data_IF_804144194887
#
_entry.id   IF_804144194887
#
_cell.length_a   1.000
_cell.length_b   1.000
_cell.length_c   1.000
_cell.angle_alpha   90.00
_cell.angle_beta   90.00
_cell.angle_gamma   90.00
#
_symmetry.space_group_name_H-M   'P 1'
#
loop_
_entity.id
_entity.type
_entity.pdbx_description
1 polymer ?
#
# COMPACT_ATOMS: atom_id res chain seq x y z
N UNK A 1 1.31 -4.80 10.83
CA UNK A 1 2.71 -3.60 10.04
C UNK A 1 2.09 -2.94 8.85
N UNK A 2 2.92 -3.96 7.59
CA UNK A 2 2.33 -3.20 6.23
C UNK A 2 0.96 -3.01 6.33
N UNK A 3 0.10 -4.65 6.96
CA UNK A 3 -1.62 -4.62 6.68
C UNK A 3 -2.06 -3.32 7.53
N UNK A 4 -1.51 -3.11 8.66
CA UNK A 4 -1.76 -2.26 9.01
C UNK A 4 -1.93 -0.40 8.85
N UNK A 5 -0.49 -0.42 8.20
CA UNK A 5 -0.27 0.76 7.79
C UNK A 5 -1.59 1.03 6.01
N UNK A 6 -1.56 -0.05 5.24
CA UNK A 6 -2.49 0.41 4.47
C UNK A 6 -3.70 0.65 4.87
N UNK A 7 -4.34 -0.40 5.79
CA UNK A 7 -5.71 -0.47 6.83
C UNK A 7 -5.89 0.75 7.55
N UNK A 8 -5.02 1.58 7.70
CA UNK A 8 -4.90 3.31 8.54
C UNK A 8 -5.20 3.78 7.08
N UNK A 9 -4.85 4.18 5.86
CA UNK A 9 -5.79 4.65 5.02
C UNK A 9 -6.39 4.03 4.06
N UNK A 10 -7.29 2.84 4.22
CA UNK A 10 -8.59 2.55 3.76
C UNK A 10 -9.41 3.60 3.86
N UNK A 11 -9.53 4.71 4.45
CA UNK A 11 -10.74 5.66 4.51
C UNK A 11 -10.07 6.68 3.57
N UNK A 12 -9.69 7.05 2.96
CA UNK A 12 -8.69 8.14 2.20
C UNK A 12 -9.14 7.69 0.54
N UNK A 13 -9.00 5.76 0.42
CA UNK A 13 -9.01 5.24 -0.31
C UNK A 13 -10.22 5.09 -0.74
N UNK A 14 -10.96 4.86 0.61
CA UNK A 14 -12.85 4.69 -0.01
C UNK A 14 -12.95 6.06 -0.53
N UNK A 15 -12.63 7.49 0.16
CA UNK A 15 -13.01 8.73 -0.80
C UNK A 15 -12.56 8.69 -2.19
N UNK A 16 -11.59 8.83 -2.70
CA UNK A 16 -10.58 8.61 -3.58
C UNK A 16 -11.94 7.87 -4.33
N UNK A 17 -11.97 6.62 -4.12
CA UNK A 17 -12.91 5.73 -5.11
C UNK A 17 -14.88 6.38 -5.12
N UNK A 18 -15.01 7.09 -4.23
CA UNK A 18 -16.23 7.22 -4.15
C UNK A 18 -16.18 8.76 -5.12
N UNK A 19 -15.27 9.74 -5.05
CA UNK A 19 -15.14 10.89 -5.66
C UNK A 19 -14.59 10.96 -6.84
N UNK A 20 -13.57 10.24 -7.49
CA UNK A 20 -12.52 9.96 -9.03
C UNK A 20 -13.88 8.84 -9.52
N UNK A 21 -14.37 7.93 -8.65
CA UNK A 21 -14.72 6.68 -9.68
C UNK A 21 -16.09 6.70 -9.39
N UNK A 22 -17.22 7.67 -8.84
CA UNK A 22 -18.47 7.32 -8.60
C UNK A 22 -19.10 6.18 -7.52
N UNK A 23 -18.43 5.54 -6.86
CA UNK A 23 -18.96 4.27 -6.27
C UNK A 23 -19.40 4.92 -4.99
N UNK A 24 -20.67 4.31 -4.91
CA UNK A 24 -21.39 4.40 -3.62
C UNK A 24 -20.65 3.59 -2.26
N UNK A 25 -21.64 4.10 -0.87
CA UNK A 25 -20.68 4.40 -0.09
C UNK A 25 -20.19 2.30 0.19
N UNK A 26 -20.47 1.53 0.21
CA UNK A 26 -20.93 0.30 0.28
C UNK A 26 -19.72 -0.53 -0.62
N UNK A 27 -20.00 0.09 -2.14
CA UNK A 27 -19.01 -0.65 -3.12
C UNK A 27 -17.72 0.15 -2.97
N UNK A 28 -17.24 1.56 -2.61
CA UNK A 28 -16.21 1.99 -2.17
C UNK A 28 -15.70 1.35 -1.04
N UNK A 29 -16.10 1.05 0.05
CA UNK A 29 -15.99 0.46 1.55
C UNK A 29 -15.64 -0.84 0.81
N UNK A 30 -16.27 -1.77 0.33
CA UNK A 30 -16.14 -2.99 -0.31
C UNK A 30 -14.73 -3.00 -0.53
N UNK A 31 -14.33 -2.31 -1.45
CA UNK A 31 -13.49 -2.10 -3.13
C UNK A 31 -12.28 -1.49 -2.94
N UNK A 32 -12.21 -1.02 -1.29
CA UNK A 32 -10.91 -0.34 -0.61
C UNK A 32 -10.58 -1.12 0.09
N UNK A 33 -11.42 -2.47 1.10
CA UNK A 33 -10.56 -3.71 1.83
C UNK A 33 -10.21 -4.26 1.00
N UNK A 34 -10.77 -4.61 -0.28
CA UNK A 34 -9.71 -5.57 -1.18
C UNK A 34 -8.63 -4.88 -2.21
N UNK A 35 -8.69 -4.23 -2.02
CA UNK A 35 -7.42 -3.23 -2.48
C UNK A 35 -6.62 -3.31 -1.67
N UNK A 36 -6.47 -3.21 -0.34
CA UNK A 36 -6.10 -2.95 0.89
C UNK A 36 -5.34 -4.45 0.94
N UNK A 37 -6.25 -5.38 1.04
CA UNK A 37 -5.65 -6.94 1.05
C UNK A 37 -5.18 -7.25 -0.34
N UNK A 38 -5.21 -7.05 -1.04
CA UNK A 38 -4.62 -6.90 -2.40
C UNK A 38 -3.43 -7.01 -2.20
N UNK A 39 -3.18 -5.89 -1.76
CA UNK A 39 -1.79 -4.73 -1.87
C UNK A 39 -0.62 -5.23 -0.86
N UNK A 40 -1.36 -6.09 0.49
CA UNK A 40 -1.16 -6.39 1.80
C UNK A 40 -1.00 -8.24 1.22
N UNK A 41 -1.22 -8.83 0.74
CA UNK A 41 -1.24 -10.36 0.16
C UNK A 41 0.64 -10.16 -0.92
N UNK A 42 0.17 -9.26 -1.84
CA UNK A 42 1.13 -8.78 -2.75
C UNK A 42 2.71 -8.67 -2.32
N UNK A 43 2.55 -7.51 -1.30
CA UNK A 43 3.95 -7.22 -0.40
C UNK A 43 4.35 -8.67 0.73
N UNK A 44 3.23 -9.41 1.68
CA UNK A 44 3.84 -10.00 2.26
C UNK A 44 4.17 -11.54 1.08
N UNK A 45 3.38 -12.24 -0.12
CA UNK A 45 3.66 -13.30 -0.19
C UNK A 45 5.38 -12.53 -1.02
N UNK A 46 5.33 -11.90 -1.21
CA UNK A 46 7.02 -11.47 -1.78
C UNK A 46 7.80 -11.36 -1.06
N UNK A 47 7.62 -11.28 0.23
CA UNK A 47 8.38 -10.66 1.70
C UNK A 47 8.74 -11.94 1.97
N UNK A 48 7.75 -13.12 2.36
CA UNK A 48 7.97 -14.08 2.43
C UNK A 48 8.58 -15.21 1.62
N UNK A 49 8.86 -14.93 0.68
CA UNK A 49 9.54 -15.59 -0.73
C UNK A 49 10.90 -15.67 -0.93
N UNK A 50 11.35 -14.67 -0.19
CA UNK A 50 12.82 -13.87 -0.21
C UNK A 50 13.10 -13.13 -1.36
N UNK A 51 12.06 -12.95 -2.61
CA UNK A 51 12.21 -12.64 -3.85
C UNK A 51 12.11 -11.22 -3.78
N UNK A 52 11.86 -10.25 -2.88
CA UNK A 52 11.66 -9.12 -2.61
C UNK A 52 13.00 -8.20 -2.77
N UNK A 53 13.75 -8.08 -3.69
CA UNK A 53 14.89 -6.78 -3.41
C UNK A 53 13.71 -5.58 -3.01
N UNK A 54 14.36 -5.17 -2.07
CA UNK A 54 14.10 -3.76 -1.15
C UNK A 54 13.78 -2.41 -2.55
N UNK A 55 14.61 -2.82 -3.51
CA UNK A 55 14.31 -1.82 -4.67
C UNK A 55 13.85 -1.97 -5.77
N UNK A 56 12.76 -3.17 -5.65
CA UNK A 56 11.64 -3.63 -6.30
C UNK A 56 10.45 -2.88 -5.70
N UNK A 57 9.96 -3.25 -4.52
CA UNK A 57 9.06 -2.30 -3.27
C UNK A 57 9.83 -1.01 -3.38
N UNK A 58 10.79 -0.25 -3.23
CA UNK A 58 11.09 0.90 -3.68
C UNK A 58 10.99 1.67 -4.94
N UNK A 59 11.25 0.92 -5.66
CA UNK A 59 11.16 1.54 -7.03
C UNK A 59 9.50 1.63 -7.41
N UNK A 60 8.12 0.86 -6.54
CA UNK A 60 7.15 0.65 -6.58
C UNK A 60 6.50 2.14 -6.02
N UNK A 61 6.97 2.53 -5.19
CA UNK A 61 6.66 3.62 -4.15
C UNK A 61 7.65 5.06 -4.34
N UNK A 62 8.77 4.82 -5.41
CA UNK A 62 9.64 5.98 -6.06
C UNK A 62 8.62 6.79 -6.93
N UNK A 63 8.37 8.26 -6.62
CA UNK A 63 7.89 9.41 -7.18
C UNK A 63 8.95 9.08 -8.65
N UNK A 64 10.04 9.03 -8.97
CA UNK A 64 11.01 9.06 -9.93
C UNK A 64 10.87 8.47 -11.40
N UNK A 65 9.72 7.47 -10.86
CA UNK A 65 10.00 6.85 -11.63
C UNK A 65 8.06 6.19 -11.99
N UNK A 66 7.78 5.84 -13.48
CA UNK A 66 6.67 5.50 -13.39
C UNK A 66 5.72 4.39 -12.96
N UNK A 67 4.28 4.17 -12.13
CA UNK A 67 4.59 2.81 -10.94
C UNK A 67 4.21 1.84 -12.40
N UNK A 68 3.64 2.56 -13.28
CA UNK A 68 2.77 1.82 -14.20
C UNK A 68 4.02 0.53 -14.88
N UNK A 69 5.25 1.36 -15.19
CA UNK A 69 6.24 0.61 -15.64
C UNK A 69 6.86 -0.38 -14.30
N UNK A 70 6.68 -0.43 -13.56
CA UNK A 70 7.18 -1.39 -12.61
C UNK A 70 6.56 -2.92 -12.88
N UNK A 71 7.04 -4.15 -12.41
CA UNK A 71 6.60 -5.50 -12.68
C UNK A 71 5.45 -5.92 -11.64
N UNK A 72 6.01 -5.07 -10.61
CA UNK A 72 5.50 -5.36 -9.18
C UNK A 72 4.14 -4.20 -9.44
N UNK A 73 3.71 -3.00 -9.79
CA UNK A 73 2.29 -2.64 -10.47
C UNK A 73 1.46 -3.73 -11.51
N UNK A 74 2.00 -4.28 -12.20
CA UNK A 74 1.66 -5.35 -13.07
C UNK A 74 0.70 -6.46 -12.35
N UNK A 75 1.60 -7.09 -11.22
CA UNK A 75 0.93 -8.08 -10.26
C UNK A 75 0.24 -7.61 -9.37
N UNK A 76 0.02 -6.34 -8.71
CA UNK A 76 -1.12 -5.39 -8.05
C UNK A 76 -2.15 -5.08 -9.05
N UNK A 77 -1.94 -4.75 -10.16
CA UNK A 77 -3.26 -4.13 -10.63
C UNK A 77 -3.65 -5.78 -11.33
N UNK A 78 -3.60 -6.86 -11.22
CA UNK A 78 -4.08 -8.50 -11.98
C UNK A 78 -4.32 -8.80 -10.47
N UNK A 79 -4.34 -8.97 -9.13
CA UNK A 79 -4.47 -8.83 -8.14
C UNK A 79 -6.31 -8.35 -7.58
N UNK A 80 -5.58 -6.95 -7.73
CA UNK A 80 -6.09 -5.76 -7.44
C UNK A 80 -7.62 -6.30 -8.37
N UNK A 81 -7.73 -6.25 -9.54
CA UNK A 81 -7.91 -6.71 -10.77
C UNK A 81 -9.44 -8.52 -10.11
N UNK A 82 -8.35 -8.93 -9.85
CA UNK A 82 -9.04 -10.34 -9.06
C UNK A 82 -10.30 -10.17 -7.96
N UNK A 83 -9.45 -9.32 -7.12
CA UNK A 83 -10.28 -8.80 -5.92
C UNK A 83 -11.57 -8.14 -6.04
N UNK A 84 -11.38 -7.15 -6.94
CA UNK A 84 -12.72 -6.76 -7.34
C UNK A 84 -13.28 -7.28 -8.23
N UNK A 85 -13.31 -8.25 -8.94
CA UNK A 85 -14.36 -9.41 -9.67
C UNK A 85 -15.45 -9.56 -8.63
N UNK A 86 -15.27 -9.92 -7.37
CA UNK A 86 -16.70 -9.71 -6.79
C UNK A 86 -17.13 -9.42 -6.19
N UNK A 87 -17.03 -7.48 -6.34
CA UNK A 87 -17.37 -6.42 -6.23
C UNK A 87 -18.28 -5.92 -6.27
N UNK A 88 -19.29 -6.87 -7.34
CA UNK A 88 -20.23 -6.16 -8.11
C UNK A 88 -20.24 -5.22 -9.18
N UNK A 89 -18.81 -4.69 -9.11
CA UNK A 89 -18.47 -3.52 -10.41
C UNK A 89 -18.71 -4.09 -11.58
N UNK A 90 -19.23 -3.07 -12.40
CA UNK A 90 -18.74 -3.38 -14.11
C UNK A 90 -17.16 -3.41 -14.36
N UNK A 91 -17.06 -4.39 -15.50
CA UNK A 91 -15.63 -4.60 -15.71
C UNK A 91 -14.93 -3.16 -16.18
N UNK A 92 -15.67 -2.27 -16.86
CA UNK A 92 -14.93 -1.40 -17.17
C UNK A 92 -14.44 -0.29 -15.93
N UNK A 93 -15.58 -0.83 -14.99
CA UNK A 93 -15.12 0.26 -13.86
C UNK A 93 -13.86 -0.37 -13.00
N UNK A 94 -14.32 -1.76 -12.59
CA UNK A 94 -13.03 -2.92 -12.58
C UNK A 94 -11.56 -2.67 -12.86
N UNK A 95 -11.30 -2.42 -14.27
CA UNK A 95 -10.31 -1.95 -15.28
C UNK A 95 -9.65 -0.67 -15.01
N UNK A 96 -10.39 0.03 -14.49
CA UNK A 96 -10.24 1.45 -14.71
C UNK A 96 -9.29 1.29 -13.00
N UNK A 97 -9.97 1.03 -12.19
CA UNK A 97 -9.69 1.01 -10.62
C UNK A 97 -8.13 0.58 -10.67
N UNK A 98 -7.80 -0.71 -10.89
CA UNK A 98 -7.24 -1.68 -11.30
C UNK A 98 -5.79 -1.08 -11.29
N UNK A 99 -5.98 -0.89 -12.60
CA UNK A 99 -5.14 0.49 -13.29
C UNK A 99 -4.62 1.87 -12.71
N UNK A 100 -5.86 2.99 -12.99
CA UNK A 100 -5.77 4.10 -13.04
C UNK A 100 -5.87 4.45 -11.43
N UNK A 101 -7.10 3.84 -10.50
CA UNK A 101 -6.90 4.07 -9.22
C UNK A 101 -5.79 3.19 -8.81
N UNK A 102 -4.97 2.56 -8.84
CA UNK A 102 -4.24 1.93 -7.94
C UNK A 102 -3.14 2.53 -7.90
N UNK A 103 -2.62 3.33 -9.45
CA UNK A 103 -1.67 4.17 -9.56
C UNK A 103 -1.67 5.08 -8.66
N UNK A 104 -2.91 6.36 -8.56
CA UNK A 104 -3.60 7.33 -8.13
C UNK A 104 -2.93 6.66 -6.28
N UNK A 105 -3.59 5.57 -5.95
CA UNK A 105 -3.10 5.17 -4.48
C UNK A 105 -1.42 5.02 -4.11
N UNK A 106 -1.17 4.36 -4.81
CA UNK A 106 0.44 4.24 -4.85
C UNK A 106 1.21 5.85 -4.69
N UNK A 107 0.72 6.22 -5.86
CA UNK A 107 1.14 7.80 -6.00
C UNK A 107 0.45 8.69 -4.66
N UNK A 108 -0.41 8.19 -4.15
CA UNK A 108 -0.63 9.02 -2.60
C UNK A 108 -0.02 8.63 -1.65
N UNK A 109 0.33 7.79 -1.58
CA UNK A 109 1.33 6.90 -0.60
C UNK A 109 3.08 7.21 -0.67
N UNK A 110 2.93 7.25 -1.63
CA UNK A 110 4.70 7.63 -1.79
C UNK A 110 4.89 8.98 -1.92
N UNK A 111 3.59 10.17 -2.01
CA UNK A 111 4.06 11.22 -2.06
C UNK A 111 3.57 11.66 -0.30
N UNK A 112 3.78 10.46 0.42
CA UNK A 112 3.04 10.88 1.82
C UNK A 112 1.60 11.92 2.26
N UNK A 113 0.89 11.89 0.88
CA UNK A 113 -0.56 13.04 1.25
C UNK A 113 -1.57 12.34 2.51
N UNK A 114 -1.43 10.81 2.05
CA UNK A 114 -1.68 9.92 3.06
C UNK A 114 -1.32 10.23 4.99
N UNK A 115 -1.68 11.24 5.35
CA UNK A 115 -1.47 12.08 6.79
C UNK A 115 -0.11 11.58 7.54
N UNK A 116 1.32 11.20 6.83
CA UNK A 116 2.41 10.54 7.38
C UNK A 116 3.19 9.29 6.88
N UNK A 117 2.60 8.57 6.60
CA UNK A 117 3.79 7.88 5.55
C UNK A 117 4.63 8.43 4.42
N UNK A 118 6.09 8.69 5.40
CA UNK A 118 6.75 9.07 4.57
C UNK A 118 7.97 8.23 4.06
N UNK A 119 8.85 8.05 2.77
CA UNK A 119 9.06 7.07 2.32
C UNK A 119 9.95 6.56 3.84
N UNK A 120 10.29 7.47 4.17
CA UNK A 120 11.24 6.99 5.52
C UNK A 120 10.22 5.62 6.72
N UNK A 121 9.36 5.99 6.83
CA UNK A 121 8.48 5.02 7.41
C UNK A 121 7.99 3.49 6.88
N UNK A 122 7.96 3.86 5.01
CA UNK A 122 8.01 2.67 4.69
C UNK A 122 9.49 1.85 4.56
N UNK A 123 10.28 2.88 4.42
CA UNK A 123 11.64 2.33 4.46
C UNK A 123 12.17 1.20 5.75
N UNK A 124 11.65 2.02 7.33
CA UNK A 124 12.15 1.34 8.48
C UNK A 124 10.79 0.30 8.72
N UNK A 125 9.84 0.08 7.79
CA UNK A 125 8.76 -1.21 7.67
C UNK A 125 9.27 -2.07 7.17
N UNK A 126 9.68 -2.20 5.97
CA UNK A 126 10.23 -2.94 5.20
C UNK A 126 11.93 -3.51 5.83
N UNK A 127 12.49 -2.75 6.29
CA UNK A 127 14.27 -2.70 7.05
C UNK A 127 13.87 -3.49 8.27
N UNK A 128 12.54 -3.55 8.92
CA UNK A 128 12.61 -4.24 10.24
C UNK A 128 12.02 -6.12 9.97
N UNK A 129 11.25 -6.33 8.22
CA UNK A 129 11.33 -7.43 7.42
C UNK A 129 12.58 -7.94 7.28
N UNK A 130 13.49 -7.26 6.65
CA UNK A 130 14.55 -7.88 6.04
C UNK A 130 15.70 -8.24 6.89
N UNK A 131 15.12 -7.64 8.44
CA UNK A 131 15.79 -8.21 9.51
C UNK A 131 16.03 -9.60 10.02
N UNK A 132 16.39 -10.44 9.40
CA UNK A 132 17.31 -11.74 9.95
C UNK A 132 18.68 -11.75 9.84
N UNK A 133 19.87 -11.16 10.78
CA UNK A 133 20.65 -11.54 11.03
C UNK A 133 21.04 -9.99 11.54
N UNK A 134 21.18 -10.02 12.76
CA UNK A 134 21.91 -8.73 13.56
C UNK A 134 21.97 -8.00 14.51
N UNK A 135 20.74 -7.73 15.21
CA UNK A 135 20.89 -6.39 16.41
C UNK A 135 20.05 -5.50 16.45
N UNK A 136 18.80 -5.49 17.59
CA UNK A 136 17.96 -3.83 17.41
C UNK A 136 16.93 -3.85 17.58
N UNK A 137 15.85 -4.95 18.92
CA UNK A 137 15.20 -4.56 19.18
C UNK A 137 14.79 -3.41 19.87
N UNK A 138 15.83 -2.81 19.93
CA UNK A 138 15.93 -1.29 21.02
C UNK A 138 15.43 0.15 20.04
N UNK A 139 15.77 -0.14 18.60
CA UNK A 139 14.65 1.37 17.99
C UNK A 139 13.59 1.75 18.45
N UNK A 140 12.77 1.26 18.03
CA UNK A 140 11.51 1.40 17.90
C UNK A 140 10.88 1.84 19.11
N UNK A 141 11.04 1.33 20.40
CA UNK A 141 10.80 1.81 21.66
C UNK A 141 11.33 3.15 22.21
N UNK A 142 12.27 3.12 21.66
CA UNK A 142 13.14 4.49 22.25
C UNK A 142 12.87 5.87 21.57
N UNK A 143 12.55 5.25 20.19
CA UNK A 143 11.56 6.66 19.18
C UNK A 143 10.45 6.97 19.74
N UNK A 144 9.84 6.16 20.50
CA UNK A 144 8.09 6.33 20.77
C UNK A 144 7.98 7.07 22.84
N UNK A 145 9.06 6.12 22.92
CA UNK A 145 9.55 6.75 24.80
C UNK A 145 9.95 8.26 24.53
N UNK A 146 10.60 8.89 23.27
CA UNK A 146 10.94 10.28 23.36
C UNK A 146 10.08 11.02 23.03
N UNK A 147 9.15 10.39 22.27
CA UNK A 147 7.74 11.49 21.44
C UNK A 147 6.74 11.50 22.56
N UNK A 148 7.26 10.71 23.90
CA UNK A 148 5.40 10.68 25.23
C UNK A 148 6.75 11.12 26.40
N UNK A 149 7.84 11.08 26.47
CA UNK A 149 8.44 11.49 27.48
C UNK A 149 9.16 12.35 27.62
N UNK A 150 9.01 13.70 27.55
CA UNK A 150 9.20 15.30 27.75
C UNK A 150 8.16 15.82 28.62
N UNK A 151 8.56 15.72 29.84
CA UNK A 151 7.93 16.30 30.97
C UNK A 151 8.85 16.83 31.99
#
# INVERSE_FOLDING_TARGET
MIDDLIKQHSGEITNLLKDKYGLNAEQASSSSNSITDAIGNVLNNKLGSGNLDFNTIMDLFNTSTDNKSSSMFSQLSETVMHALSNSGLGKDLISKISTDGLDDIISAISKGKFGNIDMDTLTQLIGSFSGKSGGGAGGLLDNLTGLFGKK
#
